data_IF_421763468399
#
_entry.id   IF_421763468399
#
_cell.length_a   1.000
_cell.length_b   1.000
_cell.length_c   1.000
_cell.angle_alpha   90.00
_cell.angle_beta   90.00
_cell.angle_gamma   90.00
#
_symmetry.space_group_name_H-M   'P 1'
#
loop_
_entity.id
_entity.type
_entity.pdbx_description
1 polymer ?
#
# COMPACT_ATOMS: atom_id res chain seq x y z
N UNK A 1 -2.17 -18.03 7.59
CA UNK A 1 -3.49 -17.24 7.53
C UNK A 1 -3.85 -16.55 6.28
N UNK A 2 -4.77 -16.56 5.80
CA UNK A 2 -5.46 -16.07 4.64
C UNK A 2 -5.73 -14.28 4.83
N UNK A 3 -4.99 -14.11 3.29
CA UNK A 3 -5.27 -12.60 3.15
C UNK A 3 -6.48 -12.28 3.80
N UNK A 4 -6.80 -11.00 4.60
CA UNK A 4 -7.91 -10.36 5.15
C UNK A 4 -7.73 -8.73 4.79
N UNK A 5 -8.86 -8.15 4.48
CA UNK A 5 -8.70 -6.23 4.24
C UNK A 5 -8.84 -6.12 5.88
N UNK A 6 -8.44 -5.13 6.23
CA UNK A 6 -7.94 -4.28 7.43
C UNK A 6 -9.38 -4.26 7.92
N UNK A 7 -10.12 -4.63 9.42
CA UNK A 7 -10.92 -4.11 9.93
C UNK A 7 -10.56 -2.77 10.93
N UNK A 8 -11.49 -1.71 11.16
CA UNK A 8 -12.01 -1.03 10.30
C UNK A 8 -11.30 -0.75 9.19
N UNK A 9 -12.25 -1.02 7.87
CA UNK A 9 -11.63 -0.47 6.56
C UNK A 9 -11.02 0.79 6.80
N UNK A 10 -11.36 1.71 7.14
CA UNK A 10 -10.88 3.28 7.21
C UNK A 10 -10.24 3.36 7.99
N UNK A 11 -9.70 2.72 8.77
CA UNK A 11 -8.70 2.52 9.92
C UNK A 11 -7.40 3.34 9.23
N UNK A 12 -6.78 3.32 8.01
CA UNK A 12 -5.70 3.95 7.74
C UNK A 12 -6.15 4.43 6.50
N UNK A 13 -7.07 4.90 6.08
CA UNK A 13 -7.34 4.97 4.75
C UNK A 13 -7.23 6.90 5.44
N UNK A 14 -6.71 7.87 4.23
CA UNK A 14 -6.32 9.57 3.88
C UNK A 14 -7.81 9.60 4.06
N UNK A 15 -8.20 11.12 5.15
CA UNK A 15 -9.47 11.67 4.47
C UNK A 15 -9.74 12.28 3.53
N UNK A 16 -11.16 11.95 2.89
CA UNK A 16 -11.47 12.29 1.56
C UNK A 16 -11.39 13.89 1.42
N UNK A 17 -10.58 14.67 0.52
CA UNK A 17 -10.18 15.63 -0.21
C UNK A 17 -8.94 15.92 0.22
N UNK A 18 -7.65 15.18 0.39
CA UNK A 18 -6.11 15.53 -0.09
C UNK A 18 -6.21 15.35 -1.29
N UNK A 19 -5.59 16.58 -1.85
CA UNK A 19 -5.16 16.66 -3.12
C UNK A 19 -3.87 16.11 -3.69
N UNK A 20 -2.96 16.56 -2.49
CA UNK A 20 -1.15 16.52 -2.70
C UNK A 20 -0.72 15.34 -2.20
N UNK A 21 -0.26 14.55 -3.71
CA UNK A 21 0.43 13.25 -3.46
C UNK A 21 1.61 13.29 -2.15
N UNK A 22 2.33 14.15 -1.89
CA UNK A 22 3.67 14.69 -1.26
C UNK A 22 2.41 14.12 0.23
N UNK A 23 1.80 14.46 0.54
CA UNK A 23 0.70 14.45 1.44
C UNK A 23 0.44 12.47 1.46
N UNK A 24 0.14 11.80 0.62
CA UNK A 24 -0.41 10.55 0.33
C UNK A 24 1.35 9.49 0.94
N UNK A 25 2.08 9.83 0.37
CA UNK A 25 3.73 9.40 0.40
C UNK A 25 3.98 9.90 2.04
N UNK A 26 3.51 10.70 2.36
CA UNK A 26 3.81 11.12 4.06
C UNK A 26 2.76 10.00 4.63
N UNK A 27 1.78 9.62 4.38
CA UNK A 27 0.63 9.09 5.19
C UNK A 27 1.17 7.38 4.86
N UNK A 28 1.50 7.14 3.72
CA UNK A 28 2.00 5.57 3.39
C UNK A 28 3.71 5.17 3.92
N UNK A 29 3.96 6.75 4.76
CA UNK A 29 4.87 5.84 5.17
C UNK A 29 4.99 5.76 7.15
N UNK A 30 4.11 6.76 7.31
CA UNK A 30 3.70 6.42 8.50
C UNK A 30 2.61 4.94 9.11
N UNK A 31 2.11 4.52 8.30
CA UNK A 31 1.37 3.01 8.20
C UNK A 31 2.08 2.07 7.69
N UNK A 32 3.89 2.21 6.79
CA UNK A 32 4.41 1.17 7.06
C UNK A 32 5.16 1.36 7.86
N UNK A 33 5.45 1.91 8.83
CA UNK A 33 6.20 2.15 9.92
C UNK A 33 5.26 1.43 11.08
N UNK A 34 4.07 1.99 11.35
CA UNK A 34 3.23 1.28 12.43
C UNK A 34 3.33 -0.22 11.85
N UNK A 35 3.35 -1.18 10.80
CA UNK A 35 3.47 -2.29 10.67
C UNK A 35 4.84 -3.08 10.78
N UNK A 36 6.11 -1.84 10.36
CA UNK A 36 7.55 -2.45 10.73
C UNK A 36 7.73 -2.64 12.28
N UNK A 37 6.82 -1.89 12.99
CA UNK A 37 6.76 -1.77 14.17
C UNK A 37 6.68 -3.16 15.28
N UNK A 38 5.55 -4.19 14.33
CA UNK A 38 5.09 -5.28 14.57
C UNK A 38 6.41 -6.75 14.01
N UNK A 39 6.75 -7.52 14.91
CA UNK A 39 7.54 -8.43 14.20
C UNK A 39 6.88 -9.67 13.57
N UNK A 40 5.16 -9.81 13.91
CA UNK A 40 4.65 -10.25 12.47
C UNK A 40 4.78 -10.26 11.05
N UNK A 41 4.83 -8.99 10.20
CA UNK A 41 5.20 -8.46 9.36
C UNK A 41 6.36 -8.18 9.30
N UNK A 42 7.12 -8.93 8.42
CA UNK A 42 8.07 -8.96 6.88
C UNK A 42 8.47 -8.23 5.92
N UNK A 43 7.61 -8.00 5.10
CA UNK A 43 7.20 -7.34 4.37
C UNK A 43 6.01 -6.66 3.38
N UNK A 44 6.14 -5.92 2.42
CA UNK A 44 4.71 -5.44 2.15
C UNK A 44 5.06 -4.97 0.58
N UNK A 45 3.82 -4.95 0.11
CA UNK A 45 3.46 -4.83 -1.52
C UNK A 45 2.22 -3.57 -1.72
N UNK A 46 2.94 -2.27 -2.36
CA UNK A 46 1.54 -1.13 -2.79
C UNK A 46 1.30 -1.45 -4.10
N UNK A 47 0.11 -1.73 -4.19
CA UNK A 47 -0.64 -1.54 -5.28
C UNK A 47 -1.77 -0.68 -5.41
N UNK A 48 -1.73 -0.20 -6.73
CA UNK A 48 -3.73 0.53 -6.99
C UNK A 48 -4.40 -0.38 -7.49
N UNK A 49 -5.96 -0.20 -7.28
CA UNK A 49 -6.91 -0.65 -7.77
C UNK A 49 -8.23 0.02 -7.85
N UNK A 50 -9.06 -0.63 -9.11
CA UNK A 50 -10.35 0.17 -9.16
C UNK A 50 -11.19 -0.81 -8.45
N UNK A 51 -11.32 -2.02 -7.83
CA UNK A 51 -11.87 -2.59 -7.30
C UNK A 51 -11.10 -3.42 -5.94
N UNK A 52 -11.36 -3.22 -4.69
CA UNK A 52 -10.61 -3.55 -3.86
C UNK A 52 -11.16 -5.46 -3.20
N UNK A 53 -12.39 -5.04 -3.58
CA UNK A 53 -12.59 -6.73 -3.34
C UNK A 53 -12.21 -8.00 -4.41
N UNK A 54 -12.03 -7.56 -5.83
CA UNK A 54 -11.80 -8.36 -6.58
C UNK A 54 -10.36 -8.80 -6.76
N UNK A 55 -10.16 -7.59 -6.51
CA UNK A 55 -8.16 -6.89 -6.12
C UNK A 55 -8.08 -8.41 -4.92
N UNK A 56 -8.79 -8.24 -3.98
CA UNK A 56 -8.53 -8.80 -2.33
C UNK A 56 -8.57 -10.44 -2.86
N UNK A 57 -9.23 -10.64 -3.78
CA UNK A 57 -9.67 -11.94 -4.08
C UNK A 57 -8.14 -13.25 -4.72
N UNK A 58 -8.08 -11.90 -5.80
CA UNK A 58 -6.99 -12.02 -6.59
C UNK A 58 -5.93 -12.76 -6.30
N UNK A 59 -5.41 -11.57 -4.84
CA UNK A 59 -4.27 -11.32 -3.95
C UNK A 59 -4.12 -12.59 -3.40
N UNK A 60 -5.45 -13.09 -2.81
CA UNK A 60 -6.02 -14.06 -1.84
C UNK A 60 -5.60 -15.59 -2.43
N UNK A 61 -5.62 -15.49 -3.65
CA UNK A 61 -5.14 -16.61 -4.63
C UNK A 61 -3.68 -17.06 -5.02
N UNK A 62 -3.07 -15.62 -5.19
CA UNK A 62 -1.42 -15.20 -5.95
C UNK A 62 -0.53 -14.91 -4.88
N UNK A 63 -1.40 -14.67 -3.94
CA UNK A 63 -0.01 -13.47 -2.46
C UNK A 63 -0.42 -14.55 -1.84
N UNK A 64 -0.33 -15.58 -1.50
CA UNK A 64 -0.66 -16.05 -0.08
C UNK A 64 0.56 -15.87 1.37
N UNK A 65 1.59 -15.32 0.48
CA UNK A 65 2.17 -14.39 1.84
C UNK A 65 2.03 -13.71 2.40
N UNK A 66 0.87 -12.82 1.83
CA UNK A 66 0.50 -11.74 2.34
C UNK A 66 -1.13 -12.12 3.33
N UNK A 67 -0.60 -11.17 4.57
CA UNK A 67 -2.01 -11.79 5.92
C UNK A 67 -3.14 -10.73 5.46
N UNK A 68 -2.54 -9.86 5.23
CA UNK A 68 -3.47 -8.33 5.64
C UNK A 68 -3.35 -7.18 4.57
N UNK A 69 -5.00 -6.58 4.14
CA UNK A 69 -4.68 -5.29 2.87
C UNK A 69 -4.99 -4.67 3.49
N UNK A 70 -4.83 -3.10 3.25
CA UNK A 70 -4.75 -1.98 4.17
C UNK A 70 -4.99 -0.82 2.64
N UNK A 71 -6.54 0.10 2.44
CA UNK A 71 -6.55 0.79 1.97
C UNK A 71 -6.13 1.92 2.66
N UNK A 72 -4.97 3.09 1.94
CA UNK A 72 -4.58 4.02 2.42
C UNK A 72 -5.10 5.13 1.70
N UNK A 73 -5.66 5.46 0.26
CA UNK A 73 -5.70 6.15 -0.21
C UNK A 73 -7.21 6.01 -1.38
N UNK A 74 -7.82 6.93 -1.43
CA UNK A 74 -8.88 6.69 -2.93
C UNK A 74 -9.09 7.88 -2.97
N UNK A 75 -9.33 8.13 -4.63
CA UNK A 75 -9.19 9.21 -5.23
C UNK A 75 -10.86 8.98 -5.82
N UNK A 76 -11.42 10.19 -6.02
CA UNK A 76 -12.72 10.05 -7.19
C UNK A 76 -12.38 10.03 -8.56
N UNK A 77 -13.13 8.65 -8.91
CA UNK A 77 -13.07 8.16 -10.25
C UNK A 77 -12.78 8.89 -11.33
N UNK A 78 -13.58 10.34 -11.42
CA UNK A 78 -13.58 11.53 -11.59
C UNK A 78 -12.87 12.30 -12.18
N UNK A 79 -11.45 12.10 -11.12
CA UNK A 79 -10.23 13.16 -11.29
C UNK A 79 -9.30 12.09 -12.13
N UNK A 80 -9.44 10.53 -12.14
CA UNK A 80 -8.45 9.77 -12.16
C UNK A 80 -8.07 9.74 -13.79
N UNK A 81 -6.82 10.33 -14.12
CA UNK A 81 -5.30 10.48 -15.27
C UNK A 81 -4.49 10.28 -14.50
N UNK A 82 -3.66 9.96 -15.65
CA UNK A 82 -2.20 9.56 -15.21
C UNK A 82 -1.50 10.02 -14.03
N UNK A 83 -2.13 10.84 -13.17
CA UNK A 83 -1.59 11.31 -12.12
C UNK A 83 -1.70 9.99 -10.94
N UNK A 84 -2.53 9.09 -10.63
CA UNK A 84 -2.51 7.96 -10.34
C UNK A 84 -1.66 7.28 -10.31
N UNK A 85 -1.34 6.88 -11.41
CA UNK A 85 -0.19 5.91 -11.91
C UNK A 85 1.20 6.62 -11.73
N UNK A 86 1.20 8.00 -11.56
CA UNK A 86 2.62 8.40 -11.39
C UNK A 86 3.03 8.44 -9.81
N UNK A 87 1.58 8.39 -8.90
CA UNK A 87 1.86 8.38 -7.77
C UNK A 87 2.14 7.19 -7.08
N UNK A 88 1.22 6.21 -7.56
CA UNK A 88 1.76 4.63 -7.71
C UNK A 88 3.46 4.52 -7.79
N UNK A 89 3.94 5.04 -8.93
CA UNK A 89 5.48 4.66 -9.27
C UNK A 89 6.69 5.50 -8.43
N UNK A 90 5.71 6.58 -7.89
CA UNK A 90 6.53 7.21 -7.04
C UNK A 90 6.42 6.82 -5.46
N UNK A 91 5.51 6.28 -4.83
CA UNK A 91 5.67 5.04 -3.49
C UNK A 91 6.33 4.13 -4.14
N UNK A 92 6.31 3.38 -4.94
CA UNK A 92 7.73 2.50 -5.10
C UNK A 92 8.58 3.14 -5.22
N UNK A 93 9.16 3.40 -6.03
CA UNK A 93 10.29 4.13 -5.82
C UNK A 93 11.17 4.49 -4.58
N UNK A 94 10.00 5.60 -3.91
CA UNK A 94 10.39 6.05 -2.38
C UNK A 94 10.52 5.02 -1.80
N UNK A 95 10.16 3.91 -1.40
CA UNK A 95 9.93 2.86 -0.82
C UNK A 95 10.62 1.05 -1.21
N UNK A 96 11.25 1.36 -2.09
CA UNK A 96 11.80 0.15 -3.45
C UNK A 96 12.87 -0.40 -2.14
N UNK A 97 13.51 0.48 -0.75
CA UNK A 97 14.61 -0.12 -0.36
C UNK A 97 14.00 -1.13 0.95
N UNK A 98 12.98 -0.54 1.16
CA UNK A 98 12.20 -0.81 2.79
C UNK A 98 12.28 -0.25 3.48
N UNK A 99 11.59 -0.03 4.50
CA UNK A 99 11.49 0.13 5.92
C UNK A 99 13.06 -0.41 6.79
N UNK A 100 13.81 0.65 7.15
CA UNK A 100 14.58 0.48 7.62
C UNK A 100 14.70 0.80 9.39
N UNK A 101 14.96 -0.06 10.59
CA UNK A 101 15.21 1.15 11.55
C UNK A 101 16.56 2.33 11.68
N UNK A 102 16.00 3.50 12.03
CA UNK A 102 16.61 4.50 12.05
C UNK A 102 18.50 4.25 12.74
N UNK A 103 18.31 3.91 13.69
CA UNK A 103 19.74 3.62 14.82
C UNK A 103 20.60 2.17 14.03
N UNK A 104 19.57 1.21 13.74
CA UNK A 104 20.84 0.21 14.01
C UNK A 104 20.80 -0.44 11.99
N UNK A 105 20.21 0.56 11.29
CA UNK A 105 20.22 0.10 9.53
C UNK A 105 19.11 -0.98 9.13
N UNK A 106 18.76 -1.25 10.25
CA UNK A 106 18.53 -3.61 10.01
C UNK A 106 16.72 -3.49 9.57
N UNK A 107 16.77 -3.88 7.95
CA UNK A 107 15.43 -4.05 7.66
C UNK A 107 14.42 -4.53 8.66
N UNK A 108 13.21 -3.87 8.46
CA UNK A 108 12.12 -4.14 8.91
C UNK A 108 10.86 -4.78 8.53
N UNK A 109 10.90 -3.78 7.20
CA UNK A 109 9.84 -4.32 6.35
C UNK A 109 10.43 -4.16 4.76
N UNK A 110 10.35 -5.57 3.88
CA UNK A 110 10.48 -5.54 2.86
C UNK A 110 9.82 -4.72 1.95
N UNK A 111 10.44 -4.46 0.72
CA UNK A 111 9.27 -4.10 -0.16
C UNK A 111 9.50 -5.06 -1.57
N UNK A 112 8.13 -6.11 -1.34
CA UNK A 112 7.61 -7.17 -2.52
C UNK A 112 7.27 -6.78 -3.85
N UNK A 113 7.64 -5.11 -3.85
CA UNK A 113 7.16 -4.97 -5.49
C UNK A 113 7.99 -4.71 -6.72
N UNK A 114 7.56 -5.63 -7.90
CA UNK A 114 8.17 -5.82 -8.93
C UNK A 114 7.51 -3.90 -9.74
N UNK A 115 8.48 -4.38 -11.18
CA UNK A 115 8.07 -3.34 -11.90
C UNK A 115 7.01 -3.24 -12.54
N UNK A 116 5.87 -2.64 -12.15
CA UNK A 116 4.76 -2.01 -12.59
C UNK A 116 3.45 -2.24 -12.23
N UNK A 117 2.15 -1.83 -12.61
CA UNK A 117 0.79 -2.27 -11.82
C UNK A 117 0.17 -1.97 -12.89
N UNK A 118 -0.96 -2.44 -12.71
CA UNK A 118 -2.34 -2.90 -14.05
C UNK A 118 -3.41 -1.10 -14.11
N UNK A 119 -4.18 -1.09 -14.97
CA UNK A 119 -4.91 -0.37 -14.84
C UNK A 119 -6.48 -0.43 -15.34
N UNK A 120 -7.24 0.34 -15.01
CA UNK A 120 -7.74 1.92 -14.34
C UNK A 120 -7.84 1.50 -13.04
N UNK A 121 -7.53 2.44 -12.33
CA UNK A 121 -7.36 2.57 -10.44
C UNK A 121 -7.69 3.69 -9.95
N UNK A 122 -8.47 3.38 -8.91
CA UNK A 122 -8.72 4.51 -8.08
C UNK A 122 -8.55 4.70 -6.54
N UNK A 123 -7.81 3.41 -5.87
CA UNK A 123 -7.60 3.08 -4.88
C UNK A 123 -6.33 2.78 -4.63
N UNK A 124 -5.39 3.76 -3.42
CA UNK A 124 -4.04 2.72 -3.10
C UNK A 124 -3.99 2.36 -2.28
N UNK A 125 -3.50 0.97 -2.07
CA UNK A 125 -3.28 0.02 -0.97
C UNK A 125 -2.12 -0.65 -0.74
N UNK A 126 -1.40 -0.84 0.61
CA UNK A 126 -0.94 -1.87 0.95
C UNK A 126 -1.11 -3.66 1.38
N UNK A 127 -0.03 -4.48 0.43
CA UNK A 127 -0.24 -5.54 1.23
C UNK A 127 0.58 -5.72 2.71
N UNK A 128 0.34 -6.56 4.13
CA UNK A 128 1.53 -6.93 4.69
C UNK A 128 1.75 -7.53 4.74
N UNK A 129 2.64 -8.98 5.03
CA UNK A 129 2.90 -10.08 5.42
C UNK A 129 4.35 -10.15 6.08
#
# INVERSE_FOLDING_TARGET
MALQLIAPYEKYLLNVGVINHASVIGHLRQVLNVFAAKPEYSKFYIGITGDVKSRLASHQAHKPSFSLMCPIYEEAGNLVENAFDRLEREAIRNFRGGITHPETGKLLLQCSNGPGGARPKNTLYILVG
#
